data_IF_469709419547
#
_entry.id   IF_469709419547
#
_cell.length_a   1.000
_cell.length_b   1.000
_cell.length_c   1.000
_cell.angle_alpha   90.00
_cell.angle_beta   90.00
_cell.angle_gamma   90.00
#
_symmetry.space_group_name_H-M   'P 1'
#
loop_
_entity.id
_entity.type
_entity.pdbx_description
1 polymer ?
2 non-polymer ?
3 water ?
#
# COMPACT_ATOMS: atom_id res chain seq x y z
N UNK A 1 7.36 -3.75 -16.45
CA UNK A 1 8.26 -4.45 -15.48
C UNK A 1 7.72 -5.82 -15.11
N UNK A 2 8.63 -6.77 -14.91
CA UNK A 2 8.29 -8.13 -14.49
C UNK A 2 7.85 -8.20 -13.01
N UNK A 3 8.31 -7.24 -12.22
CA UNK A 3 7.98 -7.17 -10.80
C UNK A 3 7.45 -5.76 -10.47
N UNK A 4 6.23 -5.43 -10.95
CA UNK A 4 5.77 -4.04 -10.87
C UNK A 4 5.62 -3.54 -9.43
N UNK A 5 5.17 -4.41 -8.54
CA UNK A 5 4.94 -4.01 -7.15
C UNK A 5 6.26 -3.68 -6.46
N UNK A 6 7.26 -4.54 -6.69
CA UNK A 6 8.57 -4.37 -6.05
C UNK A 6 9.22 -3.06 -6.47
N UNK A 7 9.18 -2.78 -7.78
CA UNK A 7 9.67 -1.50 -8.29
C UNK A 7 8.91 -0.32 -7.66
N UNK A 8 7.58 -0.40 -7.65
CA UNK A 8 6.79 0.67 -7.04
C UNK A 8 7.16 0.85 -5.56
N UNK A 9 7.25 -0.26 -4.84
CA UNK A 9 7.58 -0.23 -3.41
C UNK A 9 8.86 0.57 -3.14
N UNK A 10 9.92 0.27 -3.89
CA UNK A 10 11.17 1.03 -3.81
C UNK A 10 10.95 2.53 -4.04
N UNK A 11 10.21 2.86 -5.10
CA UNK A 11 9.95 4.25 -5.44
C UNK A 11 9.16 4.96 -4.34
N UNK A 12 8.15 4.26 -3.79
CA UNK A 12 7.29 4.84 -2.75
C UNK A 12 8.08 5.08 -1.47
N UNK A 13 8.90 4.10 -1.09
CA UNK A 13 9.76 4.22 0.11
C UNK A 13 10.71 5.43 -0.01
N UNK A 14 11.32 5.60 -1.18
CA UNK A 14 12.22 6.73 -1.42
C UNK A 14 11.49 8.08 -1.33
N UNK A 15 10.32 8.18 -1.97
CA UNK A 15 9.53 9.42 -1.93
C UNK A 15 9.04 9.77 -0.52
N UNK A 16 8.58 8.75 0.20
CA UNK A 16 8.15 8.92 1.59
C UNK A 16 9.28 9.41 2.48
N UNK A 17 10.45 8.79 2.35
CA UNK A 17 11.66 9.19 3.08
C UNK A 17 11.95 10.66 2.79
N UNK A 18 11.88 11.03 1.51
CA UNK A 18 12.13 12.40 1.10
C UNK A 18 11.10 13.38 1.67
N UNK A 19 9.81 13.01 1.61
CA UNK A 19 8.73 13.87 2.11
C UNK A 19 8.85 14.09 3.61
N UNK A 20 9.27 13.05 4.32
CA UNK A 20 9.39 13.13 5.79
C UNK A 20 10.40 14.19 6.24
N UNK A 21 11.41 14.44 5.41
CA UNK A 21 12.44 15.46 5.70
C UNK A 21 11.84 16.85 5.96
N UNK A 22 10.83 17.21 5.16
CA UNK A 22 10.25 18.55 5.22
C UNK A 22 8.81 18.50 5.73
N UNK A 23 8.37 17.34 6.20
CA UNK A 23 6.97 17.14 6.55
C UNK A 23 6.55 18.06 7.70
N UNK A 24 5.46 18.79 7.48
CA UNK A 24 4.90 19.71 8.48
C UNK A 24 3.98 19.04 9.48
N UNK A 25 3.82 17.72 9.35
CA UNK A 25 3.05 16.91 10.30
C UNK A 25 3.78 15.60 10.61
N UNK A 26 3.28 14.86 11.60
CA UNK A 26 3.83 13.54 11.94
C UNK A 26 2.83 12.47 11.48
N UNK A 27 3.05 11.92 10.29
CA UNK A 27 2.13 10.90 9.75
C UNK A 27 2.32 9.55 10.45
N UNK A 28 1.20 8.95 10.82
CA UNK A 28 1.19 7.71 11.58
C UNK A 28 0.73 6.54 10.71
N UNK A 29 0.12 6.88 9.57
CA UNK A 29 -0.29 5.89 8.57
C UNK A 29 0.16 6.33 7.17
N UNK A 30 0.51 5.36 6.33
CA UNK A 30 0.90 5.64 4.95
C UNK A 30 0.72 4.40 4.11
N UNK A 31 0.66 4.59 2.79
CA UNK A 31 0.51 3.44 1.92
C UNK A 31 1.85 3.00 1.33
N UNK A 32 2.27 1.81 1.74
CA UNK A 32 3.36 1.08 1.09
C UNK A 32 2.73 -0.08 0.32
N UNK A 33 2.98 -0.17 -1.00
CA UNK A 33 2.49 -1.32 -1.76
C UNK A 33 2.79 -2.63 -1.05
N UNK A 34 1.77 -3.48 -0.92
CA UNK A 34 1.91 -4.79 -0.30
C UNK A 34 2.26 -5.79 -1.40
N UNK A 35 3.54 -6.16 -1.51
CA UNK A 35 3.99 -7.05 -2.59
C UNK A 35 4.07 -8.51 -2.15
N UNK A 36 3.74 -9.42 -3.07
CA UNK A 36 4.08 -10.83 -2.89
C UNK A 36 5.54 -11.06 -3.27
N UNK A 37 6.04 -12.26 -3.01
CA UNK A 37 7.45 -12.62 -3.24
C UNK A 37 7.86 -12.66 -4.72
N UNK A 38 6.87 -12.75 -5.61
CA UNK A 38 7.11 -12.70 -7.06
C UNK A 38 7.18 -11.28 -7.60
N UNK A 39 6.96 -10.31 -6.71
CA UNK A 39 7.00 -8.89 -7.05
C UNK A 39 5.73 -8.35 -7.68
N UNK A 40 4.65 -9.13 -7.62
CA UNK A 40 3.32 -8.63 -7.94
C UNK A 40 2.58 -8.20 -6.68
N UNK A 41 1.33 -7.77 -6.83
CA UNK A 41 0.54 -7.24 -5.72
C UNK A 41 -0.29 -8.31 -5.03
N UNK A 42 -0.21 -8.38 -3.70
CA UNK A 42 -1.23 -9.13 -2.96
C UNK A 42 -2.61 -8.59 -3.35
N UNK A 43 -3.61 -9.48 -3.44
CA UNK A 43 -4.99 -9.05 -3.71
C UNK A 43 -5.48 -8.03 -2.69
N UNK A 44 -5.18 -8.27 -1.43
CA UNK A 44 -5.48 -7.28 -0.41
C UNK A 44 -4.35 -6.25 -0.34
N UNK A 45 -4.71 -4.97 -0.40
CA UNK A 45 -3.77 -3.88 -0.14
C UNK A 45 -4.22 -3.10 1.07
N UNK A 46 -3.31 -2.91 2.02
CA UNK A 46 -3.62 -2.14 3.23
C UNK A 46 -2.62 -1.01 3.48
N UNK A 47 -3.13 0.05 4.10
CA UNK A 47 -2.28 1.09 4.66
C UNK A 47 -1.43 0.50 5.76
N UNK A 48 -0.22 1.05 5.89
CA UNK A 48 0.67 0.75 6.99
C UNK A 48 0.34 1.69 8.14
N UNK A 49 0.18 1.11 9.33
CA UNK A 49 -0.13 1.89 10.51
C UNK A 49 0.90 1.65 11.62
N UNK A 50 1.21 2.70 12.37
CA UNK A 50 2.15 2.61 13.49
C UNK A 50 1.60 3.35 14.71
N UNK A 51 0.28 3.44 14.80
CA UNK A 51 -0.35 4.29 15.81
C UNK A 51 -1.42 3.59 16.64
N UNK A 52 -1.53 2.27 16.50
CA UNK A 52 -2.51 1.49 17.26
C UNK A 52 -3.90 1.49 16.65
N UNK A 53 -4.02 2.04 15.45
CA UNK A 53 -5.28 2.04 14.72
C UNK A 53 -5.12 1.20 13.46
N UNK A 54 -6.19 0.49 13.09
CA UNK A 54 -6.21 -0.31 11.87
C UNK A 54 -6.09 0.61 10.64
N UNK A 55 -5.23 0.24 9.69
CA UNK A 55 -5.21 0.92 8.39
C UNK A 55 -6.35 0.46 7.48
N UNK A 56 -6.70 1.30 6.50
CA UNK A 56 -7.71 0.98 5.50
C UNK A 56 -7.17 -0.12 4.59
N UNK A 57 -8.02 -1.07 4.21
CA UNK A 57 -7.65 -2.06 3.19
C UNK A 57 -8.65 -2.01 2.05
N UNK A 58 -8.19 -2.41 0.86
CA UNK A 58 -9.04 -2.53 -0.32
C UNK A 58 -8.53 -3.68 -1.19
N UNK A 59 -9.22 -3.95 -2.30
CA UNK A 59 -8.87 -5.06 -3.16
C UNK A 59 -8.36 -4.60 -4.53
N UNK A 60 -7.29 -5.24 -5.00
CA UNK A 60 -6.68 -4.87 -6.28
C UNK A 60 -6.53 -6.08 -7.19
N UNK A 61 -6.29 -5.83 -8.48
CA UNK A 61 -5.84 -6.88 -9.38
C UNK A 61 -4.35 -7.14 -9.12
N UNK A 62 -3.97 -8.40 -8.84
CA UNK A 62 -2.56 -8.67 -8.51
C UNK A 62 -1.52 -8.27 -9.56
N UNK A 63 -1.91 -8.23 -10.84
CA UNK A 63 -0.95 -7.92 -11.89
C UNK A 63 -0.65 -6.43 -12.06
N UNK A 64 -1.52 -5.55 -11.55
CA UNK A 64 -1.30 -4.10 -11.70
C UNK A 64 -1.49 -3.24 -10.44
N UNK A 65 -2.03 -3.83 -9.37
CA UNK A 65 -2.22 -3.12 -8.10
C UNK A 65 -3.27 -2.02 -8.12
N UNK A 66 -4.17 -2.05 -9.11
CA UNK A 66 -5.22 -1.05 -9.22
C UNK A 66 -6.47 -1.59 -8.54
N UNK A 67 -7.13 -0.74 -7.75
CA UNK A 67 -8.35 -1.11 -7.05
C UNK A 67 -9.39 -1.68 -8.02
N UNK A 68 -10.00 -2.79 -7.63
CA UNK A 68 -11.10 -3.39 -8.37
C UNK A 68 -12.33 -2.50 -8.19
N UNK A 69 -12.94 -2.04 -9.30
CA UNK A 69 -14.12 -1.18 -9.17
C UNK A 69 -15.20 -1.87 -8.34
N UNK A 70 -15.82 -1.12 -7.43
CA UNK A 70 -16.81 -1.70 -6.51
C UNK A 70 -16.22 -2.34 -5.25
N UNK A 71 -14.89 -2.40 -5.19
CA UNK A 71 -14.18 -2.97 -4.03
C UNK A 71 -14.57 -2.25 -2.74
N UNK A 72 -14.78 -3.02 -1.66
CA UNK A 72 -14.94 -2.37 -0.37
C UNK A 72 -13.62 -1.73 0.08
N UNK A 73 -13.72 -0.67 0.87
CA UNK A 73 -12.58 -0.10 1.59
C UNK A 73 -12.96 0.00 3.06
N UNK A 74 -12.34 -0.85 3.88
CA UNK A 74 -12.65 -0.94 5.31
C UNK A 74 -11.37 -1.04 6.15
N UNK A 75 -11.46 -0.66 7.42
CA UNK A 75 -10.33 -0.86 8.35
C UNK A 75 -10.35 -2.29 8.89
N UNK A 76 -9.98 -3.21 8.02
CA UNK A 76 -9.98 -4.63 8.31
C UNK A 76 -9.79 -5.36 7.01
N UNK A 77 -9.65 -6.68 7.08
CA UNK A 77 -9.45 -7.50 5.89
C UNK A 77 -10.77 -7.62 5.12
N UNK A 78 -10.81 -7.10 3.87
CA UNK A 78 -12.04 -7.12 3.08
C UNK A 78 -12.38 -8.51 2.53
N UNK A 79 -11.48 -9.47 2.74
CA UNK A 79 -11.60 -10.82 2.18
C UNK A 79 -11.67 -10.77 0.66
N UNK A 80 -10.58 -10.30 0.07
CA UNK A 80 -10.49 -10.01 -1.36
C UNK A 80 -10.49 -11.29 -2.19
X LIG B 1 5.12 8.27 -1.24
X LIG B 1 3.72 8.78 -3.08
X LIG B 1 5.21 9.75 -0.86
X LIG B 1 3.82 10.27 -2.76
X LIG B 1 3.87 8.03 -1.88
X LIG B 1 5.03 10.54 -2.04
#
# INVERSE_FOLDING_TARGET
WKEPCRIELYRVVESLAKAQETSGEEISKFYLPNCNKNGFYHSRQCETSMDGEAGLCWCVYPWNGKRIPGSPEIRGDPNC
DIO C1 C2 C1' C2' O1 O1'
#
